data_IF_371025698384
#
_entry.id   IF_371025698384
#
_cell.length_a   1.000
_cell.length_b   1.000
_cell.length_c   1.000
_cell.angle_alpha   90.00
_cell.angle_beta   90.00
_cell.angle_gamma   90.00
#
_symmetry.space_group_name_H-M   'P 1'
#
loop_
_entity.id
_entity.type
_entity.pdbx_description
1 polymer ?
#
# COMPACT_ATOMS: atom_id res chain seq x y z
N UNK A 1 14.81 -26.79 1.53
CA UNK A 1 13.06 -27.16 0.71
C UNK A 1 12.31 -27.00 2.19
N UNK A 2 11.22 -25.87 1.81
CA UNK A 2 10.66 -25.53 3.26
C UNK A 2 9.58 -26.77 3.13
N UNK A 3 9.36 -27.31 4.31
CA UNK A 3 8.61 -28.68 3.97
C UNK A 3 7.53 -28.31 4.35
N UNK A 4 6.62 -27.79 4.23
CA UNK A 4 5.40 -27.07 4.25
C UNK A 4 4.55 -26.24 2.65
N UNK A 5 5.86 -26.58 1.91
CA UNK A 5 5.25 -25.94 0.61
C UNK A 5 4.75 -26.82 -0.38
N UNK A 6 3.60 -26.71 -0.98
CA UNK A 6 2.56 -27.70 -1.93
C UNK A 6 2.85 -27.43 -3.49
N UNK A 7 3.24 -25.90 -3.83
CA UNK A 7 3.06 -25.46 -5.33
C UNK A 7 3.73 -24.20 -5.00
N UNK A 8 4.11 -23.82 -6.07
CA UNK A 8 4.33 -22.27 -6.49
C UNK A 8 4.58 -21.91 -7.74
N UNK A 9 4.39 -20.34 -8.32
CA UNK A 9 4.52 -20.26 -9.43
C UNK A 9 5.71 -18.67 -9.18
N UNK A 10 6.47 -18.33 -10.47
CA UNK A 10 7.18 -17.25 -10.59
C UNK A 10 6.69 -16.60 -11.80
N UNK A 11 6.25 -15.90 -11.51
CA UNK A 11 5.75 -14.41 -12.43
C UNK A 11 6.97 -13.83 -13.70
N UNK A 12 6.47 -13.17 -14.89
CA UNK A 12 7.73 -13.14 -15.81
C UNK A 12 8.74 -11.86 -14.88
N UNK A 13 7.80 -10.45 -14.08
CA UNK A 13 8.64 -9.47 -13.47
C UNK A 13 9.23 -10.38 -12.16
N UNK A 14 9.47 -11.34 -12.02
CA UNK A 14 10.12 -11.60 -10.76
C UNK A 14 11.70 -11.10 -10.61
N UNK A 15 11.60 -10.96 -9.40
CA UNK A 15 13.00 -10.58 -8.77
C UNK A 15 13.73 -11.16 -7.55
N UNK A 16 15.26 -11.49 -7.21
CA UNK A 16 15.57 -11.73 -5.52
C UNK A 16 14.93 -10.54 -4.46
N UNK A 17 14.98 -11.51 -3.93
CA UNK A 17 14.41 -10.55 -2.49
C UNK A 17 15.00 -11.12 -1.01
N UNK A 18 15.89 -10.57 -0.24
CA UNK A 18 15.66 -10.87 1.36
C UNK A 18 16.44 -12.30 0.96
N UNK A 19 16.62 -12.32 2.18
CA UNK A 19 17.76 -13.83 2.57
C UNK A 19 17.41 -14.72 2.62
N UNK A 20 17.65 -16.00 2.66
CA UNK A 20 17.10 -17.16 2.43
C UNK A 20 16.10 -17.86 3.45
N UNK A 21 14.76 -17.59 2.61
CA UNK A 21 13.28 -17.65 3.34
C UNK A 21 12.46 -17.09 3.18
N UNK A 22 12.40 -16.21 2.49
CA UNK A 22 11.58 -15.50 1.46
C UNK A 22 11.58 -15.94 0.32
N UNK A 23 10.10 -15.45 -0.48
CA UNK A 23 9.62 -15.42 -1.74
C UNK A 23 10.56 -13.99 -2.63
N UNK A 24 10.85 -14.46 -3.89
CA UNK A 24 11.24 -13.47 -4.95
C UNK A 24 10.06 -12.35 -5.10
N UNK A 25 10.07 -11.37 -5.55
CA UNK A 25 8.96 -10.31 -6.02
C UNK A 25 8.24 -11.32 -7.05
N UNK A 26 7.02 -10.99 -6.97
CA UNK A 26 6.51 -11.93 -8.40
C UNK A 26 6.27 -13.47 -8.12
N UNK A 27 6.74 -13.92 -6.44
CA UNK A 27 6.27 -15.12 -6.28
C UNK A 27 5.20 -15.41 -5.87
N UNK A 28 4.44 -16.86 -6.16
CA UNK A 28 3.68 -17.78 -5.66
C UNK A 28 3.92 -18.46 -5.06
N UNK A 29 3.39 -18.83 -4.06
CA UNK A 29 3.30 -20.18 -2.72
C UNK A 29 2.16 -20.88 -1.94
N UNK A 30 1.82 -21.33 -2.20
CA UNK A 30 0.59 -22.52 -1.93
C UNK A 30 1.12 -23.34 -0.84
N UNK A 31 1.01 -23.29 0.60
CA UNK A 31 1.17 -23.34 1.37
C UNK A 31 0.34 -24.11 2.78
N UNK A 32 0.72 -24.88 3.85
CA UNK A 32 0.25 -25.32 5.07
C UNK A 32 0.17 -24.53 5.69
N UNK A 33 1.20 -23.49 5.83
CA UNK A 33 1.46 -22.68 7.02
C UNK A 33 1.31 -21.32 6.68
N UNK A 34 1.39 -19.88 7.40
CA UNK A 34 1.34 -18.74 7.31
C UNK A 34 3.18 -18.54 7.27
N UNK A 35 3.87 -17.94 6.39
CA UNK A 35 4.78 -16.92 6.21
C UNK A 35 4.99 -15.71 6.49
N UNK A 36 5.51 -14.76 7.30
CA UNK A 36 5.33 -13.55 7.58
C UNK A 36 6.51 -13.01 6.43
N UNK A 37 7.33 -13.71 6.51
CA UNK A 37 8.70 -13.35 5.46
C UNK A 37 8.69 -13.65 3.94
N UNK A 38 6.94 -14.04 3.15
CA UNK A 38 7.00 -14.31 2.18
C UNK A 38 5.98 -13.29 2.12
N UNK A 39 5.34 -12.06 2.57
CA UNK A 39 4.71 -10.97 2.49
C UNK A 39 5.64 -9.75 3.09
N UNK A 40 5.55 -8.81 2.03
CA UNK A 40 6.95 -7.92 2.40
C UNK A 40 6.51 -7.37 3.34
N UNK A 41 7.58 -6.04 3.88
CA UNK A 41 7.03 -5.15 5.01
C UNK A 41 6.10 -4.04 4.73
N UNK A 42 6.00 -3.66 3.18
CA UNK A 42 4.77 -2.97 2.59
C UNK A 42 3.08 -3.85 2.37
N UNK A 43 3.07 -4.48 3.41
CA UNK A 43 1.69 -5.26 3.45
C UNK A 43 0.93 -4.50 2.73
N UNK A 44 0.07 -5.37 1.83
CA UNK A 44 -0.79 -4.98 0.98
C UNK A 44 -0.54 -3.77 -0.06
N UNK A 45 0.73 -3.09 -0.26
CA UNK A 45 0.78 -2.79 -1.53
C UNK A 45 0.33 -2.65 -2.48
N UNK A 46 -0.31 -2.10 -3.46
CA UNK A 46 -1.46 -2.16 -4.43
C UNK A 46 -1.81 -1.03 -5.29
N UNK A 47 -2.21 -0.94 -6.39
CA UNK A 47 -2.17 0.01 -7.34
C UNK A 47 -3.77 0.05 -7.33
N UNK A 48 -4.32 1.10 -7.49
CA UNK A 48 -5.76 1.24 -7.59
C UNK A 48 -5.97 2.94 -8.66
N UNK A 49 -6.87 2.39 -9.59
CA UNK A 49 -7.42 3.44 -10.38
C UNK A 49 -8.72 4.04 -9.70
N UNK A 50 -8.95 5.10 -9.89
CA UNK A 50 -9.94 5.89 -9.59
C UNK A 50 -10.51 6.95 -10.84
N UNK A 51 -12.01 7.25 -11.64
CA UNK A 51 -12.09 7.86 -12.84
C UNK A 51 -12.81 9.13 -12.30
N UNK A 52 -12.36 10.31 -12.96
CA UNK A 52 -12.94 11.17 -12.79
C UNK A 52 -13.66 12.19 -13.68
N UNK A 53 -14.80 11.66 -14.51
CA UNK A 53 -15.11 12.01 -15.82
C UNK A 53 -15.28 13.91 -16.15
N UNK A 54 -14.89 14.34 -16.92
CA UNK A 54 -14.75 15.90 -16.56
C UNK A 54 -13.67 16.52 -16.20
N UNK A 55 -13.18 16.03 -15.03
CA UNK A 55 -12.17 16.55 -14.60
C UNK A 55 -11.03 16.92 -15.28
N UNK A 56 -9.89 17.87 -15.71
CA UNK A 56 -8.91 18.32 -16.28
C UNK A 56 -7.71 18.00 -15.81
N UNK A 57 -7.19 16.52 -16.51
CA UNK A 57 -5.69 16.52 -15.39
C UNK A 57 -5.34 17.49 -14.72
N UNK A 58 -4.51 18.73 -14.95
CA UNK A 58 -4.05 19.46 -14.82
C UNK A 58 -4.35 19.96 -13.06
N UNK A 59 -5.93 20.14 -13.25
CA UNK A 59 -6.84 20.25 -12.14
C UNK A 59 -6.56 19.15 -10.81
N UNK A 60 -6.45 17.62 -11.72
CA UNK A 60 -6.58 16.50 -10.52
C UNK A 60 -5.33 16.67 -9.78
N UNK A 61 -4.21 16.59 -10.58
CA UNK A 61 -2.82 16.42 -10.25
C UNK A 61 -2.44 17.62 -9.38
N UNK A 62 -3.18 19.00 -9.21
CA UNK A 62 -2.68 19.91 -8.72
C UNK A 62 -3.72 20.07 -7.17
N UNK A 63 -4.55 19.24 -7.15
CA UNK A 63 -5.38 19.03 -5.99
C UNK A 63 -5.41 17.65 -5.59
N UNK A 64 -4.72 16.71 -5.63
CA UNK A 64 -3.49 15.67 -5.48
C UNK A 64 -2.04 16.38 -4.27
N UNK A 65 -1.11 16.89 -5.39
CA UNK A 65 -0.67 17.97 -4.44
C UNK A 65 -0.72 18.39 -3.39
N UNK A 66 -2.11 19.06 -3.48
CA UNK A 66 -2.49 20.08 -2.81
C UNK A 66 -2.53 19.39 -1.20
N UNK A 67 -2.75 17.96 -1.02
CA UNK A 67 -3.15 17.15 0.08
C UNK A 67 -2.57 16.09 0.57
N UNK A 68 -1.53 15.64 -0.38
CA UNK A 68 -0.32 14.57 0.21
C UNK A 68 0.82 15.11 0.14
N UNK A 69 1.97 14.47 0.34
CA UNK A 69 3.13 14.58 0.20
C UNK A 69 3.74 13.23 -0.19
N UNK A 70 5.37 13.27 -0.58
CA UNK A 70 6.07 11.80 -0.64
C UNK A 70 6.96 12.01 0.74
N UNK A 71 7.85 10.74 1.10
CA UNK A 71 8.21 11.27 2.07
C UNK A 71 7.56 10.47 3.50
N UNK A 72 8.59 10.91 4.88
CA UNK A 72 8.11 10.40 6.06
C UNK A 72 7.51 11.88 6.73
N UNK A 73 6.70 10.99 7.93
CA UNK A 73 5.26 11.83 8.68
C UNK A 73 4.33 11.67 8.31
N UNK A 74 3.24 12.50 8.19
CA UNK A 74 2.03 12.82 7.83
C UNK A 74 1.42 14.40 8.28
N UNK A 75 0.35 14.46 8.54
CA UNK A 75 -0.47 15.80 9.12
C UNK A 75 -0.39 16.07 10.48
N UNK A 76 -0.22 17.42 10.83
CA UNK A 76 0.07 17.83 12.10
C UNK A 76 -0.90 17.01 12.90
N UNK A 77 -0.87 16.78 14.49
CA UNK A 77 -1.85 16.26 15.37
C UNK A 77 -2.81 17.74 15.18
N UNK A 78 -4.22 16.77 15.14
CA UNK A 78 -5.57 17.80 15.04
C UNK A 78 -5.78 18.00 13.69
N UNK A 79 -4.98 17.80 12.77
CA UNK A 79 -5.31 17.47 11.12
C UNK A 79 -4.79 16.28 10.43
N UNK A 80 -5.32 15.06 11.30
CA UNK A 80 -5.19 13.76 10.56
C UNK A 80 -6.46 13.77 10.00
N UNK A 81 -6.55 12.61 9.32
CA UNK A 81 -7.56 12.26 8.33
C UNK A 81 -7.58 10.73 9.40
N UNK A 82 -8.60 10.74 10.27
CA UNK A 82 -8.91 9.14 10.47
C UNK A 82 -9.31 8.37 9.51
N UNK A 83 -9.03 6.25 9.83
CA UNK A 83 -9.56 5.97 8.72
C UNK A 83 -11.33 5.29 9.12
N UNK A 84 -11.90 4.76 8.59
CA UNK A 84 -13.13 4.46 9.06
C UNK A 84 -13.32 3.56 10.07
N UNK A 85 -13.93 4.49 10.94
CA UNK A 85 -14.34 3.82 12.78
C UNK A 85 -14.37 2.09 12.49
N UNK A 86 -15.16 1.54 11.76
CA UNK A 86 -14.85 0.15 11.98
C UNK A 86 -13.31 -0.64 11.23
N UNK A 87 -12.74 0.27 10.83
CA UNK A 87 -11.47 -0.28 10.11
C UNK A 87 -10.46 -0.04 11.36
N UNK A 88 -10.86 0.88 12.09
CA UNK A 88 -9.76 1.60 13.40
C UNK A 88 -10.38 0.61 14.83
N UNK A 89 -11.96 -0.16 15.29
CA UNK A 89 -12.16 -0.68 16.43
C UNK A 89 -11.73 -2.04 15.97
N UNK A 90 -11.29 -2.55 14.34
CA UNK A 90 -10.83 -3.89 14.13
C UNK A 90 -9.40 -3.66 14.57
N UNK A 91 -8.35 -2.49 14.64
CA UNK A 91 -7.03 -2.21 14.66
C UNK A 91 -7.02 -2.47 16.29
N UNK A 92 -7.98 -1.83 17.18
CA UNK A 92 -7.61 -2.07 18.27
C UNK A 92 -7.58 -3.19 19.27
N UNK A 93 -8.95 -4.07 18.20
CA UNK A 93 -9.33 -5.23 19.20
C UNK A 93 -8.01 -6.57 18.91
N UNK A 94 -7.08 -6.06 17.69
CA UNK A 94 -6.45 -7.38 17.12
C UNK A 94 -5.04 -6.92 17.89
N UNK A 95 -4.57 -7.73 18.56
CA UNK A 95 -3.06 -8.11 19.42
C UNK A 95 -1.83 -7.59 18.18
N UNK A 96 -1.91 -7.89 17.43
CA UNK A 96 -0.42 -7.53 16.73
C UNK A 96 -1.05 -5.86 16.05
N UNK A 97 -2.30 -5.50 16.06
CA UNK A 97 -1.86 -3.89 15.34
C UNK A 97 -2.19 -2.97 16.28
N UNK A 98 -2.76 -3.08 17.85
CA UNK A 98 -3.24 -2.16 18.51
C UNK A 98 -2.36 -1.60 18.90
N UNK A 99 -0.73 -1.88 18.54
CA UNK A 99 0.09 -1.21 18.90
C UNK A 99 0.69 0.28 18.22
N UNK A 100 0.22 -0.49 17.00
CA UNK A 100 0.40 0.59 15.80
C UNK A 100 -0.32 1.45 14.81
N UNK A 101 -1.54 2.24 16.04
CA UNK A 101 -2.52 2.54 15.80
C UNK A 101 -2.67 4.36 15.85
N UNK A 102 -1.16 4.74 16.28
CA UNK A 102 -0.81 6.26 16.12
C UNK A 102 -0.19 6.00 14.74
N UNK A 103 0.62 5.30 14.55
CA UNK A 103 1.21 5.03 12.84
C UNK A 103 0.38 4.69 11.81
N UNK A 104 -0.90 4.10 12.06
CA UNK A 104 -1.86 4.15 11.44
C UNK A 104 -2.43 5.59 11.00
N UNK A 105 -3.01 5.87 12.08
CA UNK A 105 -3.53 7.35 12.21
C UNK A 105 -2.62 8.69 10.92
N UNK A 106 -1.53 9.06 11.60
CA UNK A 106 -0.78 10.16 11.07
C UNK A 106 -0.45 9.74 9.61
N UNK A 107 -0.21 8.12 8.66
CA UNK A 107 0.20 7.82 7.75
C UNK A 107 -0.99 8.05 6.48
N UNK A 108 -2.42 7.88 7.15
CA UNK A 108 -3.45 7.70 6.87
C UNK A 108 -4.16 8.85 5.64
N UNK A 109 -3.62 8.56 4.51
CA UNK A 109 -4.45 9.60 3.26
C UNK A 109 -3.38 10.54 3.33
N UNK A 110 -2.53 10.90 3.71
CA UNK A 110 -1.08 12.25 4.40
C UNK A 110 -0.05 11.69 3.12
N UNK A 111 0.96 10.84 3.69
CA UNK A 111 1.59 10.55 3.02
C UNK A 111 1.72 9.32 1.83
N UNK A 112 2.08 9.59 0.56
CA UNK A 112 1.82 9.01 -0.57
C UNK A 112 2.94 7.86 -0.67
N UNK A 113 4.14 8.12 0.27
CA UNK A 113 5.30 7.28 0.80
C UNK A 113 6.40 7.67 0.42
N UNK A 114 7.04 6.41 -0.16
CA UNK A 114 9.10 6.59 -0.85
C UNK A 114 8.76 5.30 -1.53
N UNK A 115 10.11 4.92 -2.04
CA UNK A 115 10.38 4.28 -2.94
C UNK A 115 9.56 4.08 -4.67
N UNK A 116 8.65 2.98 -4.80
CA UNK A 116 8.09 2.92 -5.89
C UNK A 116 6.65 3.25 -5.43
N UNK A 117 6.36 4.21 -4.40
CA UNK A 117 4.68 4.53 -4.19
C UNK A 117 4.76 5.68 -5.68
N UNK A 118 3.75 6.03 -5.78
CA UNK A 118 3.33 7.02 -6.77
C UNK A 118 1.33 7.68 -6.62
N UNK A 119 1.53 9.02 -6.97
CA UNK A 119 0.07 9.45 -7.75
C UNK A 119 0.35 9.55 -9.10
N UNK A 120 -0.01 9.34 -9.86
CA UNK A 120 -0.02 9.52 -11.37
C UNK A 120 -1.46 9.99 -12.52
N UNK A 121 -1.67 11.45 -12.72
CA UNK A 121 -2.62 11.35 -13.38
C UNK A 121 -2.53 11.55 -15.18
N UNK A 122 -3.24 11.13 -15.84
CA UNK A 122 -3.52 11.00 -16.97
C UNK A 122 -4.85 10.34 -17.43
N UNK A 123 -5.11 10.38 -18.68
CA UNK A 123 -6.55 9.84 -19.15
C UNK A 123 -6.09 8.41 -19.96
N UNK A 124 -7.71 7.66 -19.88
CA UNK A 124 -8.15 6.37 -20.34
C UNK A 124 -8.17 6.45 -22.05
N UNK A 125 -7.48 5.66 -22.43
CA UNK A 125 -7.28 5.46 -23.81
C UNK A 125 -8.88 5.04 -23.92
N UNK A 126 -9.56 4.35 -23.14
CA UNK A 126 -10.57 4.07 -23.91
C UNK A 126 -11.86 5.01 -23.71
N UNK A 127 -11.88 5.74 -23.25
CA UNK A 127 -13.38 7.01 -22.92
C UNK A 127 -12.47 8.31 -22.86
N UNK A 128 -11.41 8.61 -22.71
CA UNK A 128 -10.89 9.72 -22.56
C UNK A 128 -10.91 10.17 -21.89
N UNK A 129 -11.39 9.72 -20.68
CA UNK A 129 -11.61 10.53 -19.00
C UNK A 129 -10.43 10.19 -18.43
N UNK A 130 -10.12 11.52 -17.33
CA UNK A 130 -9.15 11.65 -17.01
C UNK A 130 -9.74 10.66 -15.35
N UNK A 131 -8.18 9.78 -14.58
CA UNK A 131 -7.68 9.01 -14.29
C UNK A 131 -6.58 8.91 -13.71
N UNK A 132 -6.58 9.25 -11.98
CA UNK A 132 -6.01 8.97 -11.36
C UNK A 132 -5.51 7.18 -10.87
N UNK A 133 -4.27 6.91 -11.26
CA UNK A 133 -3.87 5.88 -10.79
C UNK A 133 -2.72 6.10 -9.13
N UNK A 134 -3.20 5.12 -8.32
CA UNK A 134 -2.28 5.66 -7.05
C UNK A 134 -1.99 4.09 -6.78
N UNK A 135 -0.20 3.80 -6.34
CA UNK A 135 0.39 2.70 -5.73
C UNK A 135 0.85 2.99 -4.86
N UNK A 136 0.56 2.64 -3.53
CA UNK A 136 0.82 2.67 -2.15
C UNK A 136 0.36 1.24 -1.98
N UNK A 137 0.99 1.31 -0.36
CA UNK A 137 0.98 0.33 1.06
C UNK A 137 0.55 0.95 1.99
N UNK A 138 0.69 0.03 2.96
CA UNK A 138 0.23 -0.13 4.43
C UNK A 138 1.12 1.10 5.00
N UNK A 139 2.14 1.38 4.67
CA UNK A 139 2.74 2.32 4.66
C UNK A 139 3.49 2.03 6.54
N UNK A 140 3.97 2.81 7.56
CA UNK A 140 4.50 2.34 8.92
C UNK A 140 4.21 1.48 9.54
N UNK A 141 2.71 1.08 9.63
CA UNK A 141 1.78 0.26 10.29
C UNK A 141 2.15 -1.28 9.61
N UNK A 142 2.20 -1.43 8.31
CA UNK A 142 2.85 -2.71 7.79
C UNK A 142 3.96 -2.83 7.77
N UNK A 143 4.99 -2.04 7.75
CA UNK A 143 5.94 -2.24 8.39
C UNK A 143 6.66 -2.56 9.16
N UNK A 144 5.77 -1.82 10.84
CA UNK A 144 5.73 -2.45 12.17
C UNK A 144 5.53 -3.72 12.13
N UNK A 145 4.26 -4.46 11.55
CA UNK A 145 3.66 -5.91 11.91
C UNK A 145 4.76 -6.71 11.44
N UNK A 146 5.40 -6.56 9.72
CA UNK A 146 5.97 -7.10 9.72
C UNK A 146 7.96 -7.85 10.07
#
# INVERSE_FOLDING_TARGET
RTPVIRAGAIMPDACPTGPSGTIPVGGVAVSEAIHPGMHSADICCSMAISVFPGVAPAALIDAVHAVTHFGPGGRPRGQQIRPAKEVFERFETNPLLRDVTSAAIEHFGTTQGDGNHFAYVGTLKSSGETALVTHHGSRSPGARLY
#
